data_IF_185513081102
#
_entry.id   IF_185513081102
#
_cell.length_a   1.000
_cell.length_b   1.000
_cell.length_c   1.000
_cell.angle_alpha   90.00
_cell.angle_beta   90.00
_cell.angle_gamma   90.00
#
_symmetry.space_group_name_H-M   'P 1'
#
loop_
_entity.id
_entity.type
_entity.pdbx_description
1 polymer ?
#
# COMPACT_ATOMS: atom_id res chain seq x y z
N UNK A 1 -22.22 4.07 -38.78
CA UNK A 1 -22.07 5.05 -37.76
C UNK A 1 -22.94 5.17 -36.42
N UNK A 2 -23.80 4.46 -36.48
CA UNK A 2 -23.98 3.61 -35.08
C UNK A 2 -23.59 2.36 -34.85
N UNK A 3 -23.35 1.66 -35.42
CA UNK A 3 -22.68 0.40 -34.71
C UNK A 3 -20.98 0.70 -34.96
N UNK A 4 -20.41 1.58 -35.52
CA UNK A 4 -18.99 2.07 -34.89
C UNK A 4 -18.87 2.68 -33.77
N UNK A 5 -19.62 3.82 -32.96
CA UNK A 5 -20.36 4.35 -31.87
C UNK A 5 -20.06 3.04 -30.66
N UNK A 6 -20.94 2.18 -30.90
CA UNK A 6 -21.57 0.86 -30.15
C UNK A 6 -19.92 0.65 -29.80
N UNK A 7 -18.76 0.12 -30.86
CA UNK A 7 -17.98 -0.78 -30.43
C UNK A 7 -17.29 0.15 -30.35
N UNK A 8 -16.76 1.69 -30.71
CA UNK A 8 -16.02 2.70 -30.23
C UNK A 8 -16.02 2.79 -28.49
N UNK A 9 -17.23 2.68 -28.03
CA UNK A 9 -17.71 2.89 -26.90
C UNK A 9 -17.27 1.92 -26.00
N UNK A 10 -17.67 0.60 -26.20
CA UNK A 10 -17.75 -0.59 -25.45
C UNK A 10 -15.57 -0.46 -25.33
N UNK A 11 -14.89 -0.32 -26.52
CA UNK A 11 -13.61 -0.08 -25.93
C UNK A 11 -13.17 0.61 -25.29
N UNK A 12 -13.51 2.25 -25.34
CA UNK A 12 -13.24 3.29 -24.85
C UNK A 12 -13.58 3.47 -22.88
N UNK A 13 -14.54 2.12 -23.22
CA UNK A 13 -14.48 2.03 -21.37
C UNK A 13 -13.82 0.55 -21.05
N UNK A 14 -13.18 -0.38 -21.85
CA UNK A 14 -12.35 -1.09 -21.69
C UNK A 14 -11.38 -0.69 -21.40
N UNK A 15 -10.70 -0.14 -21.69
CA UNK A 15 -9.35 0.91 -21.93
C UNK A 15 -9.41 1.30 -20.69
N UNK A 16 -10.60 2.71 -20.05
CA UNK A 16 -10.75 3.43 -18.71
C UNK A 16 -10.44 2.60 -17.88
N UNK A 17 -11.57 1.18 -17.74
CA UNK A 17 -11.75 0.44 -17.16
C UNK A 17 -10.07 -0.18 -16.38
N UNK A 18 -9.53 -0.70 -16.99
CA UNK A 18 -8.24 -1.38 -17.07
C UNK A 18 -7.56 -0.43 -16.48
N UNK A 19 -7.47 1.07 -17.05
CA UNK A 19 -5.89 2.01 -16.65
C UNK A 19 -6.53 2.75 -14.98
N UNK A 20 -7.56 2.45 -15.31
CA UNK A 20 -8.04 2.98 -13.74
C UNK A 20 -8.43 1.94 -12.32
N UNK A 21 -8.32 0.63 -13.08
CA UNK A 21 -7.72 -0.31 -12.13
C UNK A 21 -6.45 -0.81 -11.69
N UNK A 22 -5.48 -0.43 -12.97
CA UNK A 22 -4.62 -0.89 -12.34
C UNK A 22 -3.51 0.25 -11.17
N UNK A 23 -4.14 1.20 -11.16
CA UNK A 23 -3.55 2.17 -10.09
C UNK A 23 -3.97 1.71 -9.11
N UNK A 24 -5.39 1.29 -8.46
CA UNK A 24 -6.35 0.72 -7.14
C UNK A 24 -5.57 -0.65 -7.40
N UNK A 25 -5.59 -0.85 -7.82
CA UNK A 25 -4.51 -2.27 -7.76
C UNK A 25 -3.33 -2.34 -7.59
N UNK A 26 -2.25 -1.39 -7.88
CA UNK A 26 -1.03 -1.39 -7.64
C UNK A 26 -0.88 -1.27 -6.05
N UNK A 27 -1.75 0.04 -6.02
CA UNK A 27 -2.01 0.71 -4.72
C UNK A 27 -2.18 -0.40 -3.62
N UNK A 28 -3.25 -0.94 -4.01
CA UNK A 28 -3.95 -2.10 -2.90
C UNK A 28 -2.91 -3.26 -2.61
N UNK A 29 -2.36 -3.64 -3.47
CA UNK A 29 -1.40 -4.46 -3.82
C UNK A 29 0.01 -4.07 -3.49
N UNK A 30 0.24 -3.08 -3.53
CA UNK A 30 1.30 -2.31 -2.85
C UNK A 30 1.49 -2.27 -1.41
N UNK A 31 0.43 -2.04 -1.09
CA UNK A 31 0.12 -1.47 0.32
C UNK A 31 -0.12 -3.30 1.18
N UNK A 32 -0.82 -3.57 0.80
CA UNK A 32 -0.74 -5.42 1.26
C UNK A 32 0.76 -6.08 1.53
N UNK A 33 1.61 -5.98 -0.02
CA UNK A 33 2.33 -6.84 -0.14
C UNK A 33 3.66 -6.29 0.76
N UNK A 34 3.57 -5.18 -0.20
CA UNK A 34 4.93 -4.36 0.63
C UNK A 34 5.06 -3.70 2.32
N UNK A 35 3.57 -3.18 2.49
CA UNK A 35 3.23 -2.14 3.61
C UNK A 35 3.31 -2.63 4.96
N UNK A 36 3.20 -4.50 4.79
CA UNK A 36 3.25 -5.20 5.90
C UNK A 36 4.45 -5.06 6.88
N UNK A 37 5.60 -4.40 6.28
CA UNK A 37 6.85 -4.77 6.70
C UNK A 37 8.26 -3.35 6.90
N UNK A 38 7.63 -2.63 6.07
CA UNK A 38 8.18 -0.89 5.78
C UNK A 38 8.05 0.16 6.64
N UNK A 39 6.86 0.21 7.37
CA UNK A 39 6.78 0.68 8.20
C UNK A 39 7.13 0.44 10.05
N UNK A 40 7.03 -0.51 10.27
CA UNK A 40 7.01 -0.59 11.79
C UNK A 40 8.43 -1.43 11.92
N UNK A 41 9.57 -1.34 10.98
CA UNK A 41 11.18 -1.57 11.32
C UNK A 41 11.50 -0.54 12.21
N UNK A 42 11.28 0.63 11.48
CA UNK A 42 11.66 1.73 12.42
C UNK A 42 10.91 2.13 14.26
N UNK A 43 9.89 1.43 13.92
CA UNK A 43 8.89 0.91 15.89
C UNK A 43 9.12 -0.25 16.36
N UNK A 44 9.70 -1.36 15.36
CA UNK A 44 10.18 -2.48 16.18
C UNK A 44 11.82 -2.28 16.58
N UNK A 45 12.04 -1.58 15.36
CA UNK A 45 13.99 -0.96 16.04
C UNK A 45 13.57 -0.11 17.87
N UNK A 46 13.18 0.97 17.78
CA UNK A 46 13.14 1.89 18.45
C UNK A 46 12.44 1.19 19.64
N UNK A 47 11.55 0.15 19.68
CA UNK A 47 10.61 -0.50 21.01
C UNK A 47 11.74 -1.69 21.09
N UNK A 48 12.74 -2.33 20.71
CA UNK A 48 13.83 -2.83 20.97
C UNK A 48 14.93 -2.33 21.70
N UNK A 49 15.19 -0.93 21.38
CA UNK A 49 15.93 -0.20 22.16
C UNK A 49 15.44 0.47 23.64
N UNK A 50 14.62 0.85 23.17
CA UNK A 50 13.33 1.38 24.55
C UNK A 50 13.71 0.38 25.72
N UNK A 51 13.37 -0.97 25.10
CA UNK A 51 13.26 -1.98 25.96
C UNK A 51 14.71 -2.86 26.39
N UNK A 52 15.89 -2.70 25.58
CA UNK A 52 17.36 -2.55 26.49
C UNK A 52 17.41 -0.99 27.56
N UNK A 53 16.80 -0.24 27.19
CA UNK A 53 17.13 1.17 28.29
C UNK A 53 16.70 0.63 29.46
N UNK A 54 15.22 0.32 29.45
CA UNK A 54 14.09 -0.13 30.83
C UNK A 54 14.91 -1.40 31.56
N UNK A 55 15.96 -2.05 30.79
CA UNK A 55 17.04 -2.89 31.97
C UNK A 55 17.76 -2.30 32.48
N UNK A 56 18.52 -1.23 31.57
CA UNK A 56 19.96 -1.23 32.21
C UNK A 56 19.46 0.50 33.57
N UNK A 57 18.62 1.03 33.25
CA UNK A 57 18.37 2.15 33.91
C UNK A 57 16.59 2.43 34.37
N UNK A 58 15.96 1.61 34.38
CA UNK A 58 14.03 2.28 34.47
C UNK A 58 13.54 1.90 35.88
N UNK A 59 14.87 1.43 37.26
CA UNK A 59 14.48 1.29 38.50
C UNK A 59 15.47 2.57 39.39
N UNK A 60 14.57 3.81 38.88
CA UNK A 60 15.07 4.52 39.97
C UNK A 60 14.22 5.68 40.53
N UNK A 61 13.21 5.04 41.90
CA UNK A 61 12.12 5.69 42.15
C UNK A 61 10.93 6.74 42.01
#
# INVERSE_FOLDING_TARGET
>A
MIEYFIDFTIVAILVIGITAVMGVLTNGIGEKVFGRKKGSESFDKSASMQAGWKSVGGKNK
#
